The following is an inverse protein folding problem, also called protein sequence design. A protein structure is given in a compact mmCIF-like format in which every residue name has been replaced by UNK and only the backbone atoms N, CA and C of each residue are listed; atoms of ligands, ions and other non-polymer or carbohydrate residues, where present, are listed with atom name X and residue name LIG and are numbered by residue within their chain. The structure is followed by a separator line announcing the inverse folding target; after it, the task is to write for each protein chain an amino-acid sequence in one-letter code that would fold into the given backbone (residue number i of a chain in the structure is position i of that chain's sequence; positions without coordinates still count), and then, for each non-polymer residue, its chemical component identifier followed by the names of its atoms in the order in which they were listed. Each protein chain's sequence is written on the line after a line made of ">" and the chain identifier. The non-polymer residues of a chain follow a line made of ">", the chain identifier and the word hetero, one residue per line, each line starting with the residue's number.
data_IF_175780599754
#
_entry.id   IF_175780599754
#
_cell.length_a   1.000
_cell.length_b   1.000
_cell.length_c   1.000
_cell.angle_alpha   90.00
_cell.angle_beta   90.00
_cell.angle_gamma   90.00
#
_symmetry.space_group_name_H-M   'P 1'
#
loop_
_entity.id
_entity.type
_entity.pdbx_description
1 polymer ?
#
# COMPACT_ATOMS: atom_id res chain seq x y z
N UNK A 1 2.39 4.00 -21.29
CA UNK A 1 3.63 4.12 -20.64
C UNK A 1 3.57 5.52 -20.13
N UNK A 2 4.01 5.96 -19.05
CA UNK A 2 4.45 7.45 -18.51
C UNK A 2 5.81 7.53 -19.39
N UNK A 3 5.95 9.15 -19.56
CA UNK A 3 7.87 9.29 -19.88
C UNK A 3 8.40 9.18 -19.03
N UNK A 4 7.91 9.44 -17.58
CA UNK A 4 8.35 8.96 -16.51
C UNK A 4 7.55 8.06 -15.26
N UNK A 5 7.84 7.39 -14.59
CA UNK A 5 6.99 7.34 -13.59
C UNK A 5 7.05 8.04 -12.58
N UNK A 6 5.94 8.10 -11.59
CA UNK A 6 5.74 9.25 -10.43
C UNK A 6 6.43 9.04 -9.36
N UNK A 7 6.92 9.94 -9.08
CA UNK A 7 7.59 10.84 -7.89
C UNK A 7 7.43 11.31 -6.59
N UNK A 8 6.27 9.85 -5.69
CA UNK A 8 5.88 10.19 -4.51
C UNK A 8 6.33 11.50 -3.84
N UNK A 9 7.40 11.27 -3.62
CA UNK A 9 8.24 12.56 -2.87
C UNK A 9 8.46 13.86 -3.35
N UNK A 10 8.07 14.38 -4.38
CA UNK A 10 7.78 15.82 -5.26
C UNK A 10 6.36 16.15 -4.78
N UNK A 11 6.44 17.42 -4.69
CA UNK A 11 4.94 18.55 -4.20
C UNK A 11 4.17 17.48 -5.58
N UNK A 12 2.89 17.49 -4.95
CA UNK A 12 1.78 16.66 -5.26
C UNK A 12 1.25 15.32 -4.38
N UNK A 13 0.93 14.67 -4.89
CA UNK A 13 -0.06 13.46 -4.48
C UNK A 13 1.28 12.54 -4.28
N UNK A 14 0.90 12.23 -2.77
CA UNK A 14 1.56 11.24 -2.31
C UNK A 14 1.34 9.42 -2.34
N UNK A 15 0.57 9.61 -1.53
CA UNK A 15 -0.31 8.02 -1.91
C UNK A 15 -1.83 7.98 -1.87
N UNK A 16 -3.16 7.74 -2.03
CA UNK A 16 -4.20 7.05 -1.45
C UNK A 16 -4.47 6.16 -0.73
N UNK A 17 -5.17 5.89 0.31
CA UNK A 17 -5.78 5.33 1.45
C UNK A 17 -6.96 4.75 1.00
N UNK A 18 -7.34 3.64 1.22
CA UNK A 18 -8.75 2.58 0.91
C UNK A 18 -8.60 1.88 1.90
N UNK A 19 -10.27 1.97 2.33
CA UNK A 19 -10.90 0.86 3.24
C UNK A 19 -10.69 -0.56 2.88
N UNK A 20 -10.37 -1.84 3.70
CA UNK A 20 -9.95 -3.15 2.66
C UNK A 20 -10.55 -3.95 3.46
N UNK A 21 -11.54 -3.64 4.23
CA UNK A 21 -12.43 -4.82 5.33
C UNK A 21 -11.62 -5.32 6.34
N UNK A 22 -11.81 -6.35 6.79
CA UNK A 22 -11.28 -6.98 7.67
C UNK A 22 -9.67 -7.25 7.55
N UNK A 23 -8.62 -7.35 8.57
CA UNK A 23 -7.28 -8.20 8.52
C UNK A 23 -7.24 -9.00 7.16
N UNK A 24 -7.75 -10.07 7.34
CA UNK A 24 -7.96 -11.51 6.42
C UNK A 24 -7.76 -10.52 5.30
N UNK A 25 -8.86 -10.09 4.70
CA UNK A 25 -9.04 -9.07 3.28
C UNK A 25 -7.52 -8.20 2.81
N UNK A 26 -7.23 -7.51 4.24
CA UNK A 26 -5.71 -6.76 3.77
C UNK A 26 -4.44 -7.78 3.50
N UNK A 27 -5.04 -9.34 4.55
CA UNK A 27 -3.75 -10.08 3.97
C UNK A 27 -3.94 -10.85 2.59
N UNK A 28 -5.01 -11.05 2.04
CA UNK A 28 -5.75 -11.48 1.11
C UNK A 28 -4.97 -10.48 -0.29
N UNK A 29 -5.35 -9.55 -0.34
CA UNK A 29 -5.12 -8.27 -1.06
C UNK A 29 -3.06 -7.92 -1.16
N UNK A 30 -2.68 -8.49 0.27
CA UNK A 30 -1.03 -8.03 0.48
C UNK A 30 -0.37 -9.27 -0.57
N UNK A 31 -0.96 -10.51 -0.30
CA UNK A 31 -0.23 -11.84 -0.56
C UNK A 31 -0.76 -11.35 -2.26
N UNK A 32 -1.88 -11.31 -3.01
CA UNK A 32 -2.22 -10.90 -4.61
C UNK A 32 -1.34 -9.92 -4.77
N UNK A 33 -0.71 -8.93 -4.25
CA UNK A 33 0.12 -8.08 -4.83
C UNK A 33 0.84 -7.87 -6.22
N UNK A 34 1.83 -9.02 -5.74
CA UNK A 34 2.76 -9.15 -6.54
C UNK A 34 2.45 -9.85 -8.39
N UNK A 35 1.43 -10.22 -8.08
CA UNK A 35 0.62 -11.23 -9.51
C UNK A 35 -0.32 -9.83 -10.68
N UNK A 36 -0.41 -8.78 -9.09
CA UNK A 36 -1.00 -7.52 -9.82
C UNK A 36 0.39 -6.45 -10.34
N UNK A 37 1.63 -6.82 -10.48
CA UNK A 37 2.57 -5.44 -10.44
C UNK A 37 2.52 -4.31 -9.27
N UNK A 38 2.15 -4.80 -8.01
CA UNK A 38 2.26 -4.03 -6.51
C UNK A 38 3.63 -4.87 -5.86
N UNK A 39 4.33 -3.80 -5.31
CA UNK A 39 5.09 -4.33 -4.39
C UNK A 39 4.64 -3.49 -3.13
N UNK A 40 5.15 -5.00 -2.08
CA UNK A 40 5.19 -4.61 -0.69
C UNK A 40 5.97 -3.00 -0.52
N UNK A 41 5.93 -2.12 0.50
CA UNK A 41 6.61 -1.09 1.18
C UNK A 41 7.04 -1.33 2.20
N UNK A 42 7.84 -1.20 3.01
CA UNK A 42 7.64 -1.68 4.78
C UNK A 42 8.05 -2.49 4.90
N UNK A 43 8.46 -3.96 4.58
CA UNK A 43 8.27 -5.22 4.79
C UNK A 43 8.26 -5.56 6.44
N UNK A 44 9.42 -4.92 6.73
CA UNK A 44 9.98 -4.88 8.31
C UNK A 44 8.92 -4.41 9.13
N UNK A 45 8.38 -3.67 8.79
CA UNK A 45 6.91 -2.57 9.70
C UNK A 45 5.37 -3.58 9.38
N UNK A 46 5.80 -4.06 8.32
CA UNK A 46 4.31 -4.57 8.05
C UNK A 46 3.39 -5.35 9.36
N UNK A 47 2.22 -5.38 9.29
CA UNK A 47 1.30 -4.93 9.05
C UNK A 47 1.10 -2.99 9.72
N UNK A 48 1.99 -2.71 10.11
CA UNK A 48 2.33 -2.02 11.49
C UNK A 48 2.15 -0.89 10.93
N UNK A 49 3.14 -0.39 9.48
CA UNK A 49 4.08 0.78 8.81
C UNK A 49 3.26 2.34 9.67
N UNK A 50 2.40 2.66 9.59
CA UNK A 50 1.81 3.35 10.38
C UNK A 50 1.68 3.80 11.60
N UNK A 51 2.38 3.19 12.61
CA UNK A 51 1.95 2.64 13.99
C UNK A 51 1.62 1.86 14.34
N UNK A 52 1.90 1.43 15.84
CA UNK A 52 0.90 -0.12 16.41
C UNK A 52 -0.55 -0.06 16.63
N UNK A 53 -0.98 1.12 16.03
CA UNK A 53 -2.85 1.05 16.26
C UNK A 53 -3.03 0.70 14.52
N UNK A 54 -2.25 0.82 13.36
CA UNK A 54 -2.59 0.78 12.08
C UNK A 54 -2.31 -0.93 11.72
N UNK A 55 -3.60 -1.70 10.97
CA UNK A 55 -3.00 -2.52 10.29
C UNK A 55 -3.51 -2.38 8.97
N UNK A 56 -2.35 -1.92 7.95
CA UNK A 56 -2.78 -1.65 6.93
C UNK A 56 -1.24 -2.34 6.43
N UNK A 57 -1.57 -2.73 4.82
CA UNK A 57 -0.74 -2.67 3.58
C UNK A 57 -0.10 -1.25 2.81
N UNK A 58 0.82 -1.21 2.65
CA UNK A 58 1.51 -0.01 1.62
C UNK A 58 1.64 -0.63 0.77
N UNK A 59 1.38 -0.75 -0.41
CA UNK A 59 2.25 -0.94 -2.00
C UNK A 59 2.46 0.43 -3.12
N UNK A 60 3.04 -0.50 -3.51
CA UNK A 60 3.82 0.34 -4.51
C UNK A 60 3.41 -0.23 -6.06
N UNK A 61 3.18 0.56 -6.97
CA UNK A 61 3.24 -0.09 -8.70
C UNK A 61 4.40 0.33 -9.19
N UNK A 62 4.30 -0.12 -10.43
CA UNK A 62 5.11 -0.08 -11.89
C UNK A 62 5.28 1.90 -12.01
N UNK A 63 4.12 2.40 -11.85
CA UNK A 63 3.94 3.85 -11.98
C UNK A 63 4.74 4.66 -11.13
N UNK A 64 5.20 4.36 -9.87
CA UNK A 64 6.05 4.77 -8.81
C UNK A 64 4.64 5.79 -7.83
N UNK A 65 3.17 5.13 -8.10
CA UNK A 65 2.10 5.19 -7.09
C UNK A 65 2.21 4.58 -5.75
N UNK A 66 1.70 4.98 -4.70
CA UNK A 66 1.51 4.57 -3.50
C UNK A 66 0.24 4.20 -3.23
N UNK A 67 -0.51 3.08 -2.65
CA UNK A 67 -1.47 2.91 -2.02
C UNK A 67 -1.50 1.89 -0.72
N UNK A 68 -2.05 2.70 0.08
CA UNK A 68 -2.14 1.87 1.67
C UNK A 68 -3.86 1.35 1.52
N UNK A 69 -3.51 -0.10 2.21
CA UNK A 69 -4.80 -0.90 2.11
C UNK A 69 -4.95 -0.90 3.54
N UNK A 70 -6.02 -0.03 4.24
CA UNK A 70 -6.17 -0.35 6.11
C UNK A 70 -7.31 -1.09 6.08
N UNK A 71 -7.18 -2.23 6.89
CA UNK A 71 -7.92 -2.62 7.41
C UNK A 71 -9.18 -1.84 8.13
N UNK A 72 -10.42 -1.77 8.57
CA UNK A 72 -11.15 -1.41 9.14
C UNK A 72 -11.04 -1.65 10.73
N UNK A 73 -11.37 -0.94 11.74
CA UNK A 73 -10.62 -1.11 12.81
C UNK A 73 -11.62 -2.44 13.40
N UNK A 74 -11.73 -3.31 14.37
CA UNK A 74 -12.41 -4.32 14.68
C UNK A 74 -13.31 -3.41 15.36
#
# INVERSE_FOLDING_TARGET
>A
MLVKPHNRKRPGLNHLAFHAGDHDRVNALTAAAADHGWALMFANKHPHAGGPQTYAANLSNTDGYQVELTANNP
#
